data_IF_881495061023
#
_entry.id   IF_881495061023
#
_cell.length_a   1.000
_cell.length_b   1.000
_cell.length_c   1.000
_cell.angle_alpha   90.00
_cell.angle_beta   90.00
_cell.angle_gamma   90.00
#
_symmetry.space_group_name_H-M   'P 1'
#
loop_
_entity.id
_entity.type
_entity.pdbx_description
1 polymer ?
#
# COMPACT_ATOMS: atom_id res chain seq x y z
N UNK A 1 -26.51 47.39 27.99
CA UNK A 1 -25.43 48.16 27.22
C UNK A 1 -24.64 46.69 26.41
N UNK A 2 -24.56 46.37 25.33
CA UNK A 2 -24.46 45.37 24.46
C UNK A 2 -22.68 45.09 24.59
N UNK A 3 -22.29 43.72 24.83
CA UNK A 3 -20.90 43.43 24.09
C UNK A 3 -21.27 42.42 23.25
N UNK A 4 -21.43 43.27 22.04
CA UNK A 4 -20.87 42.60 20.31
C UNK A 4 -19.73 42.19 20.38
N UNK A 5 -19.21 40.82 21.25
CA UNK A 5 -17.81 40.35 20.33
C UNK A 5 -17.84 40.38 19.03
N UNK A 6 -17.50 41.48 18.07
CA UNK A 6 -16.96 41.49 16.89
C UNK A 6 -16.32 39.93 16.76
N UNK A 7 -17.24 38.88 16.20
CA UNK A 7 -16.27 37.97 15.38
C UNK A 7 -15.23 38.16 14.89
N UNK A 8 -14.22 38.30 15.31
CA UNK A 8 -12.95 38.37 13.64
C UNK A 8 -13.18 37.27 12.75
N UNK A 9 -13.54 37.96 11.80
CA UNK A 9 -13.50 37.03 10.78
C UNK A 9 -12.11 37.04 10.22
N UNK A 10 -11.39 35.75 10.44
CA UNK A 10 -9.62 35.53 10.02
C UNK A 10 -9.53 34.72 8.85
N UNK A 11 -8.91 35.41 8.29
CA UNK A 11 -8.73 35.14 6.33
C UNK A 11 -7.45 34.25 6.84
N UNK A 12 -7.52 33.04 6.31
CA UNK A 12 -6.22 32.24 6.10
C UNK A 12 -5.24 32.71 5.58
N UNK A 13 -3.83 32.76 5.37
CA UNK A 13 -2.39 33.27 4.84
C UNK A 13 -2.83 32.44 3.56
N UNK A 14 -2.16 33.01 2.53
CA UNK A 14 -2.35 32.25 1.40
C UNK A 14 -1.30 31.00 1.20
N UNK A 15 -0.24 30.73 1.88
CA UNK A 15 0.58 30.11 2.26
C UNK A 15 -0.04 28.29 2.65
N UNK A 16 -1.34 28.87 3.30
CA UNK A 16 -2.48 27.71 3.53
C UNK A 16 -2.85 26.92 2.47
N UNK A 17 -3.34 27.44 1.61
CA UNK A 17 -4.07 27.39 -0.02
C UNK A 17 -3.01 26.51 -0.68
N UNK A 18 -1.77 27.21 -0.66
CA UNK A 18 -0.86 26.84 -1.72
C UNK A 18 -0.48 25.13 -1.34
N UNK A 19 -0.37 24.88 -0.06
CA UNK A 19 -0.39 23.65 0.80
C UNK A 19 -1.39 22.62 0.59
N UNK A 20 -2.90 23.24 0.10
CA UNK A 20 -3.79 21.88 0.18
C UNK A 20 -3.49 22.30 -1.03
N UNK A 21 -3.09 23.06 -1.61
CA UNK A 21 -3.56 22.67 -3.14
C UNK A 21 -2.35 21.60 -3.80
N UNK A 22 -0.69 21.54 -3.26
CA UNK A 22 0.01 20.98 -3.46
C UNK A 22 0.24 19.58 -2.66
N UNK A 23 -1.12 19.16 -1.62
CA UNK A 23 -1.78 17.96 -1.08
C UNK A 23 -2.47 17.53 -1.89
N UNK A 24 -3.30 17.65 -2.66
CA UNK A 24 -4.13 17.65 -4.19
C UNK A 24 -3.07 17.31 -5.09
N UNK A 25 -2.71 17.64 -5.00
CA UNK A 25 -1.81 16.94 -6.33
C UNK A 25 -0.79 16.14 -6.19
N UNK A 26 -0.72 15.93 -4.90
CA UNK A 26 0.66 15.25 -4.87
C UNK A 26 -0.49 14.07 -4.42
N UNK A 27 -1.78 13.77 -3.80
CA UNK A 27 -2.68 12.68 -3.71
C UNK A 27 -2.97 12.80 -5.67
N UNK A 28 -3.32 12.62 -6.63
CA UNK A 28 -3.49 12.57 -7.18
C UNK A 28 -2.53 11.93 -8.54
N UNK A 29 -1.42 12.43 -8.23
CA UNK A 29 0.52 11.74 -8.27
C UNK A 29 0.10 10.29 -7.65
N UNK A 30 0.18 10.05 -6.65
CA UNK A 30 -0.01 9.02 -5.65
C UNK A 30 -1.13 8.16 -6.43
N UNK A 31 -2.23 8.56 -7.14
CA UNK A 31 -3.34 7.68 -7.79
C UNK A 31 -2.40 7.12 -8.94
N UNK A 32 -2.15 8.24 -9.57
CA UNK A 32 -1.69 7.37 -11.30
C UNK A 32 -0.33 6.43 -10.72
N UNK A 33 0.05 6.59 -9.74
CA UNK A 33 1.25 5.36 -9.14
C UNK A 33 0.87 3.98 -9.12
N UNK A 34 -0.15 4.48 -8.00
CA UNK A 34 -1.06 3.01 -7.71
C UNK A 34 -1.75 2.19 -9.22
N UNK A 35 -2.35 3.38 -9.89
CA UNK A 35 -2.21 2.56 -11.30
C UNK A 35 -1.47 2.07 -12.06
N UNK A 36 -0.25 2.54 -11.66
CA UNK A 36 0.84 2.20 -12.61
C UNK A 36 1.14 0.79 -12.14
N UNK A 37 1.16 0.66 -11.04
CA UNK A 37 1.67 -0.70 -9.95
C UNK A 37 0.60 -1.76 -9.79
N UNK A 38 -0.69 -1.21 -10.67
CA UNK A 38 -1.72 -2.48 -10.70
C UNK A 38 -0.94 -3.04 -12.36
N UNK A 39 -0.25 -1.90 -12.88
CA UNK A 39 -0.61 -2.73 -14.39
C UNK A 39 1.20 -3.43 -14.30
N UNK A 40 1.88 -3.08 -13.38
CA UNK A 40 3.23 -3.67 -13.57
C UNK A 40 2.86 -5.11 -12.63
N UNK A 41 2.03 -5.09 -11.59
CA UNK A 41 1.69 -6.12 -10.82
C UNK A 41 1.34 -7.42 -12.10
N UNK A 42 0.30 -7.10 -12.67
CA UNK A 42 -0.32 -7.71 -13.55
C UNK A 42 0.43 -7.94 -14.93
N UNK A 43 1.55 -7.69 -15.45
CA UNK A 43 2.41 -8.00 -16.31
C UNK A 43 3.69 -8.44 -15.34
N UNK A 44 3.53 -8.69 -14.29
CA UNK A 44 4.80 -8.98 -13.17
C UNK A 44 6.20 -8.73 -13.74
N UNK A 45 6.16 -7.32 -14.16
CA UNK A 45 7.53 -6.57 -14.37
C UNK A 45 7.77 -6.58 -12.65
N UNK A 46 8.98 -6.99 -12.47
CA UNK A 46 9.89 -6.40 -10.97
C UNK A 46 10.60 -5.29 -11.08
N UNK A 47 11.03 -4.96 -12.52
CA UNK A 47 11.76 -3.58 -12.18
C UNK A 47 11.22 -2.56 -12.11
N UNK A 48 9.76 -2.38 -12.78
CA UNK A 48 8.92 -1.40 -12.19
C UNK A 48 8.34 -1.54 -11.42
N UNK A 49 7.99 -2.74 -10.58
CA UNK A 49 7.64 -2.82 -9.14
C UNK A 49 8.45 -1.83 -7.90
N UNK A 50 9.98 -2.27 -8.41
CA UNK A 50 11.23 -1.55 -7.84
C UNK A 50 10.96 -0.16 -7.91
N UNK A 51 10.69 0.05 -9.02
CA UNK A 51 10.78 1.55 -9.14
C UNK A 51 9.86 2.41 -8.58
N UNK A 52 8.63 1.88 -9.06
CA UNK A 52 7.29 2.46 -8.51
C UNK A 52 7.37 2.30 -6.97
N UNK A 53 7.55 1.32 -6.04
CA UNK A 53 7.94 0.98 -5.16
C UNK A 53 8.34 2.51 -4.21
N UNK A 54 9.48 3.17 -5.00
CA UNK A 54 10.92 4.14 -4.19
C UNK A 54 10.16 5.02 -4.70
N UNK A 55 9.14 5.34 -5.61
CA UNK A 55 8.44 6.78 -6.27
C UNK A 55 7.57 7.17 -4.94
N UNK A 56 6.63 6.23 -4.76
CA UNK A 56 5.91 5.68 -3.42
C UNK A 56 5.74 5.83 -2.33
N UNK A 57 7.43 5.42 -1.86
CA UNK A 57 7.57 5.56 -0.91
C UNK A 57 7.90 7.75 -0.57
N UNK A 58 8.79 8.03 -1.44
CA UNK A 58 9.04 9.43 -1.65
C UNK A 58 7.83 10.29 -1.56
N UNK A 59 6.99 9.90 -2.38
CA UNK A 59 5.43 10.94 -2.32
C UNK A 59 4.89 10.71 -0.77
N UNK A 60 4.51 9.19 -0.47
CA UNK A 60 4.08 9.49 0.91
C UNK A 60 5.19 10.27 1.95
N UNK A 61 6.32 9.99 1.92
CA UNK A 61 7.09 11.40 2.45
C UNK A 61 6.51 12.68 2.39
N UNK A 62 6.08 12.87 1.60
CA UNK A 62 5.91 14.17 1.01
C UNK A 62 4.64 14.19 1.69
N UNK A 63 3.80 13.93 1.25
CA UNK A 63 2.49 13.81 1.81
C UNK A 63 2.22 14.16 3.41
N UNK A 64 3.19 13.14 4.08
CA UNK A 64 3.58 13.13 5.70
C UNK A 64 3.99 14.65 5.90
N UNK A 65 4.82 14.75 5.53
CA UNK A 65 5.33 16.38 5.91
C UNK A 65 4.45 17.33 5.16
N UNK A 66 3.70 17.61 4.69
CA UNK A 66 2.58 18.60 4.43
C UNK A 66 1.66 18.60 5.35
N UNK A 67 1.00 16.80 6.01
CA UNK A 67 0.07 16.96 6.53
C UNK A 67 0.88 17.55 8.17
N UNK A 68 2.21 17.11 8.70
CA UNK A 68 2.51 18.08 9.36
C UNK A 68 2.92 19.49 9.84
N UNK A 69 2.96 19.94 8.14
CA UNK A 69 3.04 21.74 8.06
C UNK A 69 1.38 21.93 8.54
N UNK A 70 0.71 21.10 7.58
CA UNK A 70 -1.02 22.39 8.20
C UNK A 70 -1.31 21.65 9.46
N UNK A 71 -0.86 20.75 10.07
CA UNK A 71 -1.23 20.16 11.39
C UNK A 71 0.03 21.86 12.33
N UNK A 72 0.94 22.08 12.37
CA UNK A 72 1.42 22.89 12.90
C UNK A 72 0.73 24.58 12.84
N UNK A 73 0.30 24.69 11.33
CA UNK A 73 0.05 25.89 11.24
C UNK A 73 -1.51 26.36 11.52
N UNK A 74 -2.50 24.88 11.68
CA UNK A 74 -3.82 25.06 12.45
C UNK A 74 -3.30 24.90 14.03
N UNK A 75 -2.44 24.76 14.55
CA UNK A 75 -2.50 24.97 16.11
C UNK A 75 -1.98 25.93 16.26
N UNK A 76 -0.95 26.77 15.70
CA UNK A 76 -0.44 28.25 16.13
C UNK A 76 -2.38 28.86 15.62
N UNK A 77 -2.98 28.85 14.46
CA UNK A 77 -4.42 29.13 14.53
C UNK A 77 -5.25 28.68 15.53
N UNK A 78 -5.01 27.71 16.10
CA UNK A 78 -6.40 27.47 17.00
C UNK A 78 -5.46 26.27 18.11
N UNK A 79 -5.21 26.78 19.63
CA UNK A 79 -4.23 26.00 20.31
C UNK A 79 -4.83 24.79 20.83
N UNK A 80 -5.19 23.91 20.39
CA UNK A 80 -6.66 23.07 21.23
C UNK A 80 -7.03 22.02 20.47
N UNK A 81 -6.86 21.85 19.41
CA UNK A 81 -6.59 20.45 18.31
C UNK A 81 -6.07 19.62 18.34
N UNK A 82 -6.44 18.12 18.97
CA UNK A 82 -5.74 17.19 19.19
C UNK A 82 -5.68 16.53 18.01
N UNK A 83 -6.46 16.61 16.85
CA UNK A 83 -6.63 15.53 16.03
C UNK A 83 -6.48 15.83 14.59
N UNK A 84 -5.90 15.22 13.70
CA UNK A 84 -5.17 15.64 12.46
C UNK A 84 -5.97 15.98 11.50
N UNK A 85 -7.17 15.42 11.53
CA UNK A 85 -8.71 14.95 10.61
C UNK A 85 -9.88 16.33 10.98
N UNK A 86 -10.05 16.06 13.02
CA UNK A 86 -10.75 17.36 13.17
C UNK A 86 -9.90 18.32 12.77
N UNK A 87 -9.16 19.17 12.85
CA UNK A 87 -8.11 20.29 12.73
C UNK A 87 -8.30 21.18 11.87
N UNK A 88 -9.28 21.00 10.34
CA UNK A 88 -9.27 21.38 9.47
C UNK A 88 -11.30 21.46 9.80
N UNK A 89 -11.70 20.58 10.30
CA UNK A 89 -13.19 20.59 10.73
C UNK A 89 -13.53 21.88 11.60
N UNK A 90 -12.56 22.17 12.71
CA UNK A 90 -12.73 23.09 13.71
C UNK A 90 -12.41 24.20 13.03
N UNK A 91 -11.60 24.18 12.12
CA UNK A 91 -11.19 25.73 11.43
C UNK A 91 -12.33 26.23 10.41
N UNK A 92 -13.23 25.42 9.88
CA UNK A 92 -14.12 25.83 9.35
C UNK A 92 -15.49 26.95 9.94
N UNK A 93 -15.79 26.79 11.70
CA UNK A 93 -16.88 27.75 12.06
C UNK A 93 -15.99 28.92 12.44
N UNK A 94 -14.68 29.65 12.03
CA UNK A 94 -14.12 30.70 12.73
C UNK A 94 -13.57 30.84 11.68
N UNK A 95 -13.71 30.94 10.02
CA UNK A 95 -13.27 31.27 9.40
C UNK A 95 -14.82 32.07 8.12
N UNK A 96 -14.39 33.15 7.70
CA UNK A 96 -15.16 33.92 6.69
C UNK A 96 -16.02 32.77 5.79
N UNK A 97 -17.25 33.06 5.89
CA UNK A 97 -18.38 31.86 4.76
C UNK A 97 -17.64 31.37 3.74
N UNK A 98 -17.32 32.32 3.15
CA UNK A 98 -16.75 31.82 1.81
C UNK A 98 -15.49 30.84 1.68
N UNK A 99 -14.43 31.38 2.56
CA UNK A 99 -13.09 30.85 3.19
C UNK A 99 -13.71 29.50 3.92
N UNK A 100 -14.54 29.38 4.53
CA UNK A 100 -15.10 27.83 5.28
C UNK A 100 -15.35 27.25 4.00
N UNK A 101 -16.10 27.60 3.24
CA UNK A 101 -16.76 26.59 2.58
C UNK A 101 -15.67 26.15 1.44
N UNK A 102 -14.37 26.83 0.70
CA UNK A 102 -13.13 26.72 0.02
C UNK A 102 -12.37 25.43 0.75
N UNK A 103 -12.42 25.64 2.13
CA UNK A 103 -11.80 24.87 2.82
C UNK A 103 -12.56 23.49 3.31
N UNK A 104 -13.83 23.88 3.73
CA UNK A 104 -14.71 22.57 3.37
C UNK A 104 -14.76 21.52 2.29
N UNK A 105 -14.55 22.47 0.98
CA UNK A 105 -14.13 21.28 -0.31
C UNK A 105 -13.27 20.83 -0.74
N UNK A 106 -12.11 21.91 0.03
CA UNK A 106 -10.90 21.29 -0.14
C UNK A 106 -10.46 19.75 0.69
N UNK A 107 -11.07 19.82 2.00
CA UNK A 107 -11.13 18.57 2.86
C UNK A 107 -11.78 17.69 2.20
N UNK A 108 -12.97 17.55 1.74
CA UNK A 108 -14.19 16.57 1.03
C UNK A 108 -13.15 16.03 -0.30
N UNK A 109 -12.63 16.51 -0.82
CA UNK A 109 -11.51 16.04 -1.76
C UNK A 109 -10.44 15.48 -1.18
N UNK A 110 -9.92 15.77 -0.51
CA UNK A 110 -8.91 15.44 0.14
C UNK A 110 -9.15 14.11 0.81
N UNK A 111 -10.33 13.62 1.56
CA UNK A 111 -10.36 12.52 2.02
C UNK A 111 -10.93 11.65 0.97
N UNK A 112 -11.76 12.28 0.03
CA UNK A 112 -11.92 11.16 -1.13
C UNK A 112 -10.93 10.80 -1.56
N UNK A 113 -10.01 11.49 -1.93
CA UNK A 113 -8.61 10.64 -2.70
C UNK A 113 -7.93 10.14 -1.56
N UNK A 114 -7.84 10.45 -0.41
CA UNK A 114 -7.20 9.37 0.61
C UNK A 114 -7.65 7.94 0.79
N UNK A 115 -9.12 7.76 0.88
CA UNK A 115 -9.78 7.01 0.57
C UNK A 115 -10.18 6.11 -0.83
N UNK A 116 -9.61 6.41 -1.68
CA UNK A 116 -9.10 6.13 -3.03
C UNK A 116 -7.74 5.43 -2.80
N UNK A 117 -6.91 5.65 -2.40
CA UNK A 117 -5.49 5.40 -2.21
C UNK A 117 -5.55 4.36 -1.58
N UNK A 118 -6.47 4.50 -0.47
CA UNK A 118 -5.95 3.52 0.54
C UNK A 118 -6.98 2.22 -0.11
N UNK A 119 -8.16 2.29 -0.67
CA UNK A 119 -8.81 1.28 -1.77
C UNK A 119 -7.48 0.63 -2.70
N UNK A 120 -7.17 1.30 -3.37
CA UNK A 120 -6.17 0.82 -4.42
C UNK A 120 -5.29 0.66 -3.70
N UNK A 121 -4.45 0.64 -3.17
CA UNK A 121 -3.45 0.05 -1.98
C UNK A 121 -4.28 -1.77 -1.69
N UNK A 122 -5.07 -1.41 -1.07
CA UNK A 122 -5.44 -2.98 -0.63
C UNK A 122 -5.67 -3.57 -1.32
N UNK A 123 -6.32 -3.35 -2.77
CA UNK A 123 -6.20 -4.28 -3.87
C UNK A 123 -5.09 -4.57 -4.31
N UNK A 124 -4.19 -3.77 -4.51
CA UNK A 124 -2.45 -4.23 -4.92
C UNK A 124 -1.99 -5.14 -4.15
N UNK A 125 -2.38 -4.91 -2.76
CA UNK A 125 -1.51 -5.96 -1.92
C UNK A 125 -2.32 -7.25 -1.70
N UNK A 126 -3.28 -7.50 -1.99
CA UNK A 126 -4.34 -8.63 -2.22
C UNK A 126 -3.63 -9.56 -3.04
N UNK A 127 -4.02 -8.65 -4.37
CA UNK A 127 -3.08 -8.97 -5.78
C UNK A 127 -1.80 -9.95 -5.30
N UNK A 128 -0.42 -8.96 -5.03
CA UNK A 128 0.00 -9.13 -5.21
C UNK A 128 0.98 -10.65 -3.95
N UNK A 129 -0.10 -10.41 -2.81
CA UNK A 129 -0.37 -12.19 -1.95
C UNK A 129 -0.73 -13.11 -2.29
N UNK A 130 -1.85 -12.84 -3.35
CA UNK A 130 -2.18 -14.02 -4.17
C UNK A 130 -1.32 -14.41 -5.30
N UNK A 131 -0.77 -13.74 -5.81
CA UNK A 131 0.39 -13.94 -7.10
C UNK A 131 1.38 -14.62 -6.13
N UNK A 132 1.82 -13.97 -5.38
CA UNK A 132 2.88 -14.90 -4.09
C UNK A 132 2.23 -16.67 -3.69
N UNK A 133 1.00 -16.77 -3.33
CA UNK A 133 0.70 -18.01 -2.97
C UNK A 133 0.73 -18.81 -4.60
N UNK A 134 0.33 -18.29 -5.33
CA UNK A 134 0.02 -19.10 -6.45
C UNK A 134 1.62 -20.07 -6.84
N UNK A 135 2.31 -18.75 -7.02
CA UNK A 135 4.14 -18.79 -7.35
C UNK A 135 4.55 -20.23 -6.43
N UNK A 136 4.19 -20.20 -4.66
CA UNK A 136 4.61 -21.14 -4.17
C UNK A 136 3.80 -22.36 -4.36
N UNK A 137 2.81 -22.43 -4.98
CA UNK A 137 1.97 -23.43 -4.75
C UNK A 137 2.49 -24.38 -6.32
N UNK A 138 2.98 -23.39 -7.04
CA UNK A 138 3.34 -23.72 -8.60
C UNK A 138 4.84 -24.90 -8.19
N UNK A 139 5.92 -23.58 -7.19
CA UNK A 139 6.84 -24.36 -6.62
C UNK A 139 7.07 -25.63 -6.12
N UNK A 140 5.90 -26.08 -4.87
CA UNK A 140 5.67 -26.98 -4.22
C UNK A 140 5.18 -28.05 -5.33
N UNK A 141 4.33 -28.38 -6.46
CA UNK A 141 4.05 -28.63 -7.36
C UNK A 141 5.43 -29.12 -8.18
N UNK A 142 5.85 -28.72 -8.48
CA UNK A 142 7.73 -28.91 -9.48
C UNK A 142 8.27 -29.65 -8.29
N UNK A 143 8.33 -29.25 -7.24
CA UNK A 143 9.63 -29.93 -6.30
C UNK A 143 8.72 -30.80 -5.73
N UNK A 144 7.57 -30.95 -5.48
CA UNK A 144 7.40 -32.30 -4.80
C UNK A 144 7.50 -33.31 -5.51
N UNK A 145 7.24 -33.78 -6.81
CA UNK A 145 7.48 -34.50 -8.21
C UNK A 145 8.76 -35.10 -8.12
N UNK A 146 10.03 -33.87 -7.93
CA UNK A 146 11.57 -34.34 -7.73
C UNK A 146 11.69 -35.25 -6.38
N UNK A 147 10.92 -34.82 -4.91
CA UNK A 147 11.26 -35.36 -4.19
C UNK A 147 10.62 -36.49 -3.87
N UNK A 148 10.10 -37.30 -4.64
CA UNK A 148 9.45 -38.41 -4.54
C UNK A 148 9.57 -39.69 -5.21
N UNK A 149 10.59 -39.52 -6.48
CA UNK A 149 11.45 -40.01 -7.58
C UNK A 149 12.42 -39.90 -6.92
N UNK A 150 13.50 -41.18 -6.49
CA UNK A 150 14.93 -41.35 -7.08
C UNK A 150 15.39 -41.46 -8.57
N UNK A 151 15.38 -40.00 -9.68
CA UNK A 151 15.72 -40.38 -10.92
C UNK A 151 16.79 -40.73 -11.97
N UNK A 152 17.23 -41.54 -10.65
CA UNK A 152 18.53 -42.16 -10.93
C UNK A 152 19.10 -42.82 -9.98
N UNK A 153 19.24 -43.89 -9.99
CA UNK A 153 19.34 -44.75 -8.96
C UNK A 153 18.81 -46.16 -8.29
N UNK A 154 17.94 -46.90 -8.95
CA UNK A 154 17.77 -48.51 -8.21
C UNK A 154 18.14 -49.35 -9.31
N UNK A 155 18.81 -49.41 -9.72
CA UNK A 155 19.84 -50.52 -10.92
C UNK A 155 21.11 -50.47 -10.37
N UNK A 156 21.37 -51.95 -9.95
CA UNK A 156 22.13 -52.45 -8.87
C UNK A 156 22.63 -52.36 -7.86
N UNK A 157 21.93 -52.52 -6.71
CA UNK A 157 22.21 -52.93 -5.11
C UNK A 157 22.18 -54.43 -4.93
N UNK A 158 22.76 -55.52 -5.85
CA UNK A 158 22.62 -56.68 -4.91
C UNK A 158 22.98 -56.76 -3.47
N UNK A 159 22.49 -56.90 -2.47
CA UNK A 159 22.67 -57.27 -0.94
C UNK A 159 21.68 -58.36 -0.71
N UNK A 160 22.56 -59.59 -0.94
CA UNK A 160 22.71 -60.88 -0.16
C UNK A 160 21.06 -61.65 0.19
N UNK A 161 20.73 -62.98 -0.60
CA UNK A 161 19.86 -63.67 -0.25
C UNK A 161 19.82 -64.32 1.33
N UNK A 162 19.22 -64.41 2.13
CA UNK A 162 19.21 -64.60 2.96
C UNK A 162 19.22 -66.28 3.30
N UNK A 163 20.01 -66.85 4.01
CA UNK A 163 20.57 -68.06 4.23
C UNK A 163 19.40 -69.14 4.42
N UNK A 164 18.33 -69.16 4.40
CA UNK A 164 17.24 -69.87 4.27
C UNK A 164 16.24 -69.80 3.49
N UNK A 165 16.29 -69.71 2.52
CA UNK A 165 15.59 -69.98 1.11
C UNK A 165 16.46 -71.13 0.18
N UNK A 166 15.83 -72.12 -0.31
CA UNK A 166 15.80 -72.85 -1.01
C UNK A 166 16.64 -72.63 -2.84
N UNK A 167 17.36 -72.42 -3.99
CA UNK A 167 17.12 -72.14 -4.73
C UNK A 167 16.86 -73.45 -5.36
N UNK A 168 15.47 -73.16 -6.14
CA UNK A 168 15.22 -73.91 -7.46
C UNK A 168 16.03 -72.96 -8.75
N UNK A 169 16.89 -73.90 -9.03
CA UNK A 169 18.00 -73.96 -10.08
C UNK A 169 17.11 -74.60 -11.09
N UNK A 170 16.22 -73.84 -11.80
CA UNK A 170 15.65 -74.36 -13.13
C UNK A 170 16.98 -74.68 -14.37
N UNK A 171 17.76 -75.76 -14.58
CA UNK A 171 18.68 -75.93 -15.50
C UNK A 171 17.72 -75.72 -17.03
N UNK A 172 18.91 -75.39 -17.59
CA UNK A 172 18.45 -74.98 -18.76
C UNK A 172 17.87 -76.64 -19.67
N UNK A 173 17.38 -77.01 -20.90
CA UNK A 173 17.77 -77.60 -22.18
C UNK A 173 16.32 -77.15 -22.83
#
# INVERSE_FOLDING_TARGET
MQQTQTTEQRTLPARFYEVLEQQVQLSEDMLAILSEEQTALTAMDMQALLRLSARKENRLNRIQSLDAMLAEMTKEILPGAQTKTARLAALIPLLNPEEGKKVGQYRKNLTRLREEILNRNRINGHFAADVKTYLNDAITLITSSIADRPMYGLTGLSKKPSLNQPSLISREV
#
